data_IF_048318862431
#
_entry.id   IF_048318862431
#
_cell.length_a   1.000
_cell.length_b   1.000
_cell.length_c   1.000
_cell.angle_alpha   90.00
_cell.angle_beta   90.00
_cell.angle_gamma   90.00
#
_symmetry.space_group_name_H-M   'P 1'
#
loop_
_entity.id
_entity.type
_entity.pdbx_description
1 polymer ?
2 non-polymer ?
3 non-polymer ?
4 non-polymer ?
5 water ?
#
# COMPACT_ATOMS: atom_id res chain seq x y z
N UNK A 3 -25.65 1.38 8.97
CA UNK A 3 -25.16 2.03 7.76
C UNK A 3 -24.22 1.11 6.97
N UNK A 4 -24.66 0.70 5.78
CA UNK A 4 -23.95 -0.28 4.99
C UNK A 4 -22.74 0.33 4.29
N UNK A 5 -21.66 -0.42 4.23
CA UNK A 5 -20.47 0.06 3.56
C UNK A 5 -20.57 -0.13 2.05
N UNK A 6 -19.89 0.75 1.33
CA UNK A 6 -19.86 0.68 -0.13
C UNK A 6 -19.10 -0.57 -0.58
N UNK A 7 -19.58 -1.19 -1.65
CA UNK A 7 -18.91 -2.33 -2.27
C UNK A 7 -18.36 -1.88 -3.61
N UNK A 8 -17.12 -2.27 -3.89
CA UNK A 8 -16.44 -1.91 -5.13
C UNK A 8 -16.17 -3.17 -5.93
N UNK A 9 -16.76 -3.25 -7.11
CA UNK A 9 -16.55 -4.37 -8.02
C UNK A 9 -15.31 -4.11 -8.88
N UNK A 10 -14.29 -4.94 -8.73
CA UNK A 10 -13.01 -4.78 -9.40
C UNK A 10 -12.71 -6.01 -10.22
N UNK A 11 -12.11 -5.81 -11.40
CA UNK A 11 -11.79 -6.91 -12.30
C UNK A 11 -10.31 -6.85 -12.61
N UNK A 12 -9.61 -7.96 -12.38
CA UNK A 12 -8.19 -8.10 -12.69
C UNK A 12 -8.06 -8.70 -14.08
N UNK A 13 -7.41 -7.99 -15.00
CA UNK A 13 -7.24 -8.47 -16.36
C UNK A 13 -5.77 -8.42 -16.74
N UNK A 14 -5.44 -9.11 -17.82
CA UNK A 14 -4.06 -9.22 -18.27
C UNK A 14 -3.82 -10.56 -18.93
N UNK A 15 -2.71 -10.64 -19.67
CA UNK A 15 -2.33 -11.87 -20.36
C UNK A 15 -2.03 -12.97 -19.36
N UNK A 16 -2.25 -14.22 -19.78
CA UNK A 16 -1.88 -15.36 -18.98
C UNK A 16 -0.46 -15.28 -18.47
N UNK A 17 -0.24 -15.69 -17.22
CA UNK A 17 1.09 -15.77 -16.67
C UNK A 17 1.60 -14.51 -16.00
N UNK A 18 0.88 -13.39 -16.08
CA UNK A 18 1.42 -12.16 -15.51
C UNK A 18 1.32 -12.16 -13.98
N UNK A 19 0.36 -12.90 -13.43
CA UNK A 19 0.22 -12.92 -11.98
C UNK A 19 -1.08 -12.37 -11.46
N UNK A 20 -2.16 -12.47 -12.26
CA UNK A 20 -3.47 -12.02 -11.79
C UNK A 20 -3.90 -12.82 -10.57
N UNK A 21 -3.79 -14.14 -10.64
CA UNK A 21 -4.17 -14.98 -9.52
C UNK A 21 -3.25 -14.75 -8.32
N UNK A 22 -1.94 -14.67 -8.56
CA UNK A 22 -1.01 -14.54 -7.45
C UNK A 22 -1.19 -13.22 -6.70
N UNK A 23 -1.47 -12.14 -7.42
CA UNK A 23 -1.75 -10.88 -6.73
C UNK A 23 -3.05 -10.95 -5.98
N UNK A 24 -4.10 -11.49 -6.62
CA UNK A 24 -5.41 -11.55 -5.96
C UNK A 24 -5.35 -12.44 -4.73
N UNK A 25 -4.68 -13.59 -4.82
CA UNK A 25 -4.58 -14.48 -3.68
C UNK A 25 -3.69 -13.87 -2.60
N UNK A 26 -2.68 -13.08 -2.99
CA UNK A 26 -1.90 -12.39 -1.97
C UNK A 26 -2.73 -11.36 -1.21
N UNK A 27 -3.62 -10.65 -1.92
CA UNK A 27 -4.48 -9.69 -1.24
C UNK A 27 -5.44 -10.38 -0.29
N UNK A 28 -6.06 -11.48 -0.72
CA UNK A 28 -7.09 -12.14 0.07
C UNK A 28 -6.47 -12.98 1.19
N UNK A 29 -5.56 -13.88 0.84
CA UNK A 29 -5.08 -14.89 1.76
C UNK A 29 -3.66 -14.66 2.27
N UNK A 30 -2.93 -13.70 1.68
CA UNK A 30 -1.64 -13.27 2.21
C UNK A 30 -0.58 -14.38 2.13
N UNK A 31 -0.62 -15.17 1.06
CA UNK A 31 0.45 -16.10 0.74
C UNK A 31 0.62 -16.17 -0.78
N UNK A 32 1.80 -16.62 -1.18
CA UNK A 32 2.21 -16.64 -2.59
C UNK A 32 1.99 -18.02 -3.19
N UNK A 33 1.14 -18.11 -4.24
CA UNK A 33 0.88 -19.36 -4.96
C UNK A 33 1.77 -19.43 -6.19
N UNK A 34 2.17 -20.65 -6.56
CA UNK A 34 3.19 -20.85 -7.58
C UNK A 34 2.67 -21.52 -8.84
N UNK A 35 1.60 -22.29 -8.75
CA UNK A 35 1.18 -23.10 -9.90
C UNK A 35 -0.34 -23.10 -10.01
N UNK A 36 -0.95 -21.96 -9.71
CA UNK A 36 -2.41 -21.89 -9.72
C UNK A 36 -2.95 -22.10 -11.12
N UNK A 37 -4.03 -22.87 -11.21
CA UNK A 37 -4.61 -23.30 -12.48
C UNK A 37 -4.85 -22.09 -13.38
N UNK A 38 -4.20 -22.00 -14.55
CA UNK A 38 -4.38 -20.85 -15.43
C UNK A 38 -5.80 -20.67 -15.95
N UNK A 39 -6.69 -21.64 -15.72
CA UNK A 39 -8.06 -21.55 -16.24
C UNK A 39 -9.11 -21.25 -15.18
N UNK A 40 -8.74 -21.21 -13.91
CA UNK A 40 -9.69 -20.94 -12.84
C UNK A 40 -10.03 -19.46 -12.81
N UNK A 41 -11.31 -19.13 -12.99
CA UNK A 41 -11.82 -17.75 -12.96
C UNK A 41 -12.71 -17.58 -11.72
N UNK A 42 -12.12 -17.20 -10.60
CA UNK A 42 -12.81 -17.05 -9.33
C UNK A 42 -13.10 -15.59 -9.00
N UNK A 43 -14.17 -15.36 -8.26
CA UNK A 43 -14.41 -14.06 -7.64
C UNK A 43 -14.13 -14.16 -6.14
N UNK A 44 -13.72 -13.03 -5.55
CA UNK A 44 -13.29 -12.95 -4.18
C UNK A 44 -13.87 -11.71 -3.52
N UNK A 45 -14.03 -11.78 -2.20
CA UNK A 45 -14.50 -10.65 -1.42
C UNK A 45 -13.50 -10.37 -0.30
N UNK A 46 -13.40 -9.10 0.10
CA UNK A 46 -12.53 -8.75 1.22
C UNK A 46 -13.00 -7.43 1.83
N UNK A 47 -13.12 -7.43 3.15
CA UNK A 47 -13.46 -6.23 3.89
C UNK A 47 -12.16 -5.49 4.19
N UNK A 48 -12.11 -4.21 3.79
CA UNK A 48 -10.90 -3.41 3.94
C UNK A 48 -11.29 -1.99 4.30
N UNK A 49 -10.35 -1.27 4.90
CA UNK A 49 -10.48 0.17 5.10
C UNK A 49 -9.50 0.88 4.18
N UNK A 50 -9.98 1.87 3.44
CA UNK A 50 -9.17 2.59 2.48
C UNK A 50 -9.34 4.08 2.73
N UNK A 51 -8.24 4.76 3.02
CA UNK A 51 -8.28 6.16 3.44
C UNK A 51 -9.27 6.31 4.58
N UNK A 52 -9.25 5.33 5.48
CA UNK A 52 -10.02 5.33 6.70
C UNK A 52 -11.53 5.34 6.45
N UNK A 53 -11.95 4.82 5.31
CA UNK A 53 -13.36 4.55 5.03
C UNK A 53 -13.50 3.07 4.71
N UNK A 54 -14.13 2.33 5.62
CA UNK A 54 -14.28 0.90 5.42
C UNK A 54 -15.12 0.63 4.19
N UNK A 55 -14.89 -0.53 3.57
CA UNK A 55 -15.64 -0.91 2.39
C UNK A 55 -15.39 -2.38 2.08
N UNK A 56 -16.10 -2.88 1.08
CA UNK A 56 -16.01 -4.24 0.63
C UNK A 56 -15.48 -4.25 -0.81
N UNK A 57 -14.57 -5.18 -1.09
CA UNK A 57 -14.04 -5.38 -2.45
C UNK A 57 -14.62 -6.66 -3.02
N UNK A 58 -15.10 -6.58 -4.25
CA UNK A 58 -15.70 -7.69 -4.98
C UNK A 58 -14.88 -7.85 -6.26
N UNK A 59 -13.99 -8.83 -6.28
CA UNK A 59 -12.88 -8.92 -7.22
C UNK A 59 -13.04 -10.17 -8.07
N UNK A 60 -13.11 -10.00 -9.39
CA UNK A 60 -13.07 -11.11 -10.33
C UNK A 60 -11.65 -11.27 -10.84
N UNK A 61 -11.10 -12.47 -10.67
CA UNK A 61 -9.75 -12.84 -11.11
C UNK A 61 -9.88 -13.58 -12.44
N UNK A 62 -9.82 -12.83 -13.55
CA UNK A 62 -10.11 -13.41 -14.86
C UNK A 62 -9.02 -14.40 -15.28
N UNK A 63 -9.41 -15.34 -16.12
CA UNK A 63 -8.50 -16.40 -16.56
C UNK A 63 -8.87 -16.81 -17.98
N UNK A 64 -7.84 -17.05 -18.79
CA UNK A 64 -8.02 -17.53 -20.14
C UNK A 64 -8.78 -16.59 -21.05
N UNK A 65 -8.90 -16.95 -22.32
CA UNK A 65 -9.68 -16.17 -23.28
C UNK A 65 -10.69 -17.04 -24.02
N UNK A 66 -11.09 -18.16 -23.42
CA UNK A 66 -12.17 -18.95 -23.99
C UNK A 66 -13.47 -18.17 -23.96
N UNK A 67 -14.51 -18.74 -24.57
CA UNK A 67 -15.82 -18.10 -24.59
C UNK A 67 -16.28 -17.81 -23.16
N UNK A 68 -16.48 -16.52 -22.87
CA UNK A 68 -16.69 -16.07 -21.49
C UNK A 68 -17.93 -16.71 -20.87
N UNK A 69 -17.85 -16.94 -19.57
CA UNK A 69 -19.03 -17.26 -18.79
C UNK A 69 -19.93 -16.03 -18.73
N UNK A 70 -21.19 -16.26 -18.38
CA UNK A 70 -22.08 -15.12 -18.17
C UNK A 70 -21.65 -14.27 -16.98
N UNK A 71 -20.91 -14.84 -16.04
CA UNK A 71 -20.44 -14.04 -14.90
C UNK A 71 -19.36 -13.06 -15.33
N UNK A 72 -18.40 -13.51 -16.16
CA UNK A 72 -17.37 -12.62 -16.65
C UNK A 72 -17.99 -11.45 -17.43
N UNK A 73 -18.90 -11.76 -18.35
CA UNK A 73 -19.55 -10.70 -19.12
C UNK A 73 -20.28 -9.71 -18.21
N UNK A 74 -20.89 -10.20 -17.13
CA UNK A 74 -21.55 -9.30 -16.20
C UNK A 74 -20.53 -8.46 -15.44
N UNK A 75 -19.44 -9.07 -14.99
CA UNK A 75 -18.39 -8.31 -14.33
C UNK A 75 -17.76 -7.29 -15.27
N UNK A 76 -17.57 -7.63 -16.55
CA UNK A 76 -16.99 -6.67 -17.48
C UNK A 76 -17.92 -5.48 -17.67
N UNK A 77 -19.23 -5.71 -17.72
CA UNK A 77 -20.16 -4.61 -17.91
C UNK A 77 -20.36 -3.80 -16.64
N UNK A 78 -20.36 -4.45 -15.48
CA UNK A 78 -20.64 -3.80 -14.21
C UNK A 78 -19.38 -3.39 -13.44
N UNK A 79 -18.19 -3.82 -13.90
CA UNK A 79 -16.94 -3.50 -13.24
C UNK A 79 -16.79 -2.02 -12.99
N UNK A 80 -16.44 -1.65 -11.75
CA UNK A 80 -16.23 -0.25 -11.46
C UNK A 80 -14.78 0.19 -11.58
N UNK A 81 -13.85 -0.72 -11.41
CA UNK A 81 -12.44 -0.44 -11.64
C UNK A 81 -11.75 -1.68 -12.16
N UNK A 82 -10.70 -1.47 -12.96
CA UNK A 82 -10.00 -2.56 -13.60
C UNK A 82 -8.52 -2.50 -13.25
N UNK A 83 -7.95 -3.64 -12.84
CA UNK A 83 -6.53 -3.78 -12.56
C UNK A 83 -5.90 -4.40 -13.81
N UNK A 84 -5.19 -3.59 -14.57
CA UNK A 84 -4.61 -4.06 -15.84
C UNK A 84 -3.18 -4.47 -15.57
N UNK A 85 -2.93 -5.77 -15.54
CA UNK A 85 -1.66 -6.32 -15.05
C UNK A 85 -0.82 -6.77 -16.24
N UNK A 86 0.44 -6.36 -16.24
CA UNK A 86 1.45 -6.94 -17.10
C UNK A 86 2.61 -7.40 -16.22
N UNK A 87 3.56 -8.08 -16.84
CA UNK A 87 4.74 -8.57 -16.17
C UNK A 87 5.96 -7.84 -16.68
N UNK A 88 6.76 -7.29 -15.77
CA UNK A 88 7.92 -6.52 -16.18
C UNK A 88 8.93 -7.35 -16.97
N UNK A 89 8.83 -8.67 -16.96
CA UNK A 89 9.75 -9.51 -17.72
C UNK A 89 9.20 -9.90 -19.08
N UNK A 90 8.11 -9.26 -19.52
CA UNK A 90 7.44 -9.66 -20.74
C UNK A 90 6.92 -8.42 -21.45
N UNK A 91 7.68 -7.93 -22.44
CA UNK A 91 7.19 -6.81 -23.24
C UNK A 91 5.86 -7.16 -23.89
N UNK A 92 5.70 -8.42 -24.30
CA UNK A 92 4.46 -8.86 -24.92
C UNK A 92 3.25 -8.61 -24.02
N UNK A 93 3.39 -8.90 -22.73
CA UNK A 93 2.27 -8.67 -21.81
C UNK A 93 1.93 -7.18 -21.72
N UNK A 94 2.94 -6.30 -21.73
CA UNK A 94 2.64 -4.87 -21.81
C UNK A 94 1.96 -4.52 -23.13
N UNK A 95 2.47 -5.03 -24.25
CA UNK A 95 1.81 -4.71 -25.52
C UNK A 95 0.35 -5.13 -25.51
N UNK A 96 0.01 -6.23 -24.84
CA UNK A 96 -1.38 -6.66 -24.83
C UNK A 96 -2.27 -5.76 -23.98
N UNK A 97 -1.69 -4.95 -23.09
CA UNK A 97 -2.49 -4.04 -22.26
C UNK A 97 -3.30 -3.08 -23.13
N UNK A 98 -2.72 -2.62 -24.24
CA UNK A 98 -3.45 -1.67 -25.08
C UNK A 98 -4.80 -2.23 -25.51
N UNK A 99 -4.85 -3.53 -25.87
CA UNK A 99 -6.15 -4.07 -26.26
C UNK A 99 -7.05 -4.32 -25.05
N UNK A 100 -6.50 -4.68 -23.90
CA UNK A 100 -7.33 -4.80 -22.70
C UNK A 100 -8.03 -3.47 -22.39
N UNK A 101 -7.32 -2.34 -22.52
CA UNK A 101 -7.97 -1.06 -22.28
C UNK A 101 -9.03 -0.77 -23.34
N UNK A 102 -8.74 -1.07 -24.61
CA UNK A 102 -9.76 -0.84 -25.64
C UNK A 102 -11.02 -1.63 -25.33
N UNK A 103 -10.85 -2.89 -24.95
CA UNK A 103 -11.99 -3.78 -24.71
C UNK A 103 -12.78 -3.35 -23.48
N UNK A 104 -12.09 -2.90 -22.43
CA UNK A 104 -12.80 -2.39 -21.25
C UNK A 104 -13.59 -1.14 -21.62
N UNK A 105 -12.95 -0.19 -22.32
CA UNK A 105 -13.66 1.01 -22.74
C UNK A 105 -14.78 0.67 -23.72
N UNK A 106 -14.60 -0.39 -24.52
CA UNK A 106 -15.66 -0.82 -25.43
C UNK A 106 -16.89 -1.30 -24.66
N UNK A 107 -16.68 -2.24 -23.73
CA UNK A 107 -17.79 -2.83 -22.98
C UNK A 107 -18.44 -1.79 -22.07
N UNK A 108 -17.63 -1.02 -21.33
CA UNK A 108 -18.22 -0.02 -20.45
C UNK A 108 -18.87 1.13 -21.22
N UNK A 109 -18.54 1.29 -22.50
CA UNK A 109 -19.12 2.34 -23.34
C UNK A 109 -18.88 3.73 -22.75
N UNK A 110 -17.62 4.02 -22.44
CA UNK A 110 -17.26 5.35 -21.98
C UNK A 110 -15.80 5.61 -22.35
N UNK A 111 -15.45 6.90 -22.40
CA UNK A 111 -14.11 7.32 -22.79
C UNK A 111 -13.09 7.08 -21.69
N UNK A 112 -13.51 7.01 -20.43
CA UNK A 112 -12.62 6.83 -19.30
C UNK A 112 -13.28 5.92 -18.29
N UNK A 113 -12.57 4.89 -17.86
CA UNK A 113 -13.04 3.95 -16.86
C UNK A 113 -11.95 3.86 -15.79
N UNK A 114 -12.28 3.88 -14.49
CA UNK A 114 -11.22 3.73 -13.48
C UNK A 114 -10.38 2.49 -13.71
N UNK A 115 -9.08 2.67 -13.82
CA UNK A 115 -8.22 1.51 -13.98
C UNK A 115 -6.85 1.92 -13.52
N UNK A 116 -6.03 0.93 -13.23
CA UNK A 116 -4.64 1.13 -12.83
C UNK A 116 -3.78 0.18 -13.64
N UNK A 117 -2.61 0.65 -14.05
CA UNK A 117 -1.65 -0.15 -14.79
C UNK A 117 -0.67 -0.72 -13.78
N UNK A 118 -0.56 -2.05 -13.73
CA UNK A 118 0.26 -2.74 -12.74
C UNK A 118 1.34 -3.53 -13.46
N UNK A 119 2.60 -3.19 -13.20
CA UNK A 119 3.72 -3.98 -13.64
C UNK A 119 4.15 -4.95 -12.56
N UNK A 120 3.71 -6.21 -12.68
CA UNK A 120 3.95 -7.23 -11.68
C UNK A 120 5.28 -7.96 -11.91
N UNK A 121 5.66 -8.74 -10.90
CA UNK A 121 6.92 -9.48 -10.86
C UNK A 121 8.10 -8.53 -10.81
N UNK A 122 7.97 -7.41 -10.08
CA UNK A 122 9.12 -6.50 -10.04
C UNK A 122 10.30 -7.06 -9.26
N UNK A 123 10.16 -8.27 -8.70
CA UNK A 123 11.28 -8.97 -8.09
C UNK A 123 12.24 -9.54 -9.13
N UNK A 124 11.77 -9.72 -10.36
CA UNK A 124 12.56 -10.33 -11.42
C UNK A 124 13.39 -9.27 -12.14
N UNK A 125 14.21 -8.56 -11.37
CA UNK A 125 15.00 -7.48 -11.97
C UNK A 125 16.01 -8.01 -12.97
N UNK A 126 16.46 -9.25 -12.80
CA UNK A 126 17.41 -9.82 -13.76
C UNK A 126 16.77 -10.00 -15.12
N UNK A 127 15.49 -10.36 -15.17
CA UNK A 127 14.80 -10.67 -16.42
C UNK A 127 13.96 -9.51 -16.93
N UNK A 128 14.19 -8.29 -16.45
CA UNK A 128 13.33 -7.17 -16.79
C UNK A 128 13.43 -6.85 -18.29
N UNK A 129 12.29 -6.87 -18.97
CA UNK A 129 12.15 -6.39 -20.35
C UNK A 129 11.52 -5.02 -20.43
N UNK A 130 10.56 -4.72 -19.55
CA UNK A 130 9.84 -3.46 -19.57
C UNK A 130 10.43 -2.57 -18.49
N UNK A 131 11.00 -1.45 -18.89
CA UNK A 131 11.53 -0.55 -17.88
C UNK A 131 10.39 0.12 -17.11
N UNK A 132 10.70 0.57 -15.89
CA UNK A 132 9.73 1.34 -15.11
C UNK A 132 9.28 2.57 -15.89
N UNK A 133 10.25 3.28 -16.48
CA UNK A 133 9.96 4.48 -17.26
C UNK A 133 8.97 4.20 -18.38
N UNK A 134 9.11 3.04 -19.03
CA UNK A 134 8.20 2.71 -20.13
C UNK A 134 6.80 2.40 -19.63
N UNK A 135 6.70 1.72 -18.48
CA UNK A 135 5.38 1.51 -17.89
C UNK A 135 4.76 2.81 -17.44
N UNK A 136 5.56 3.71 -16.88
CA UNK A 136 5.02 5.00 -16.47
C UNK A 136 4.52 5.77 -17.69
N UNK A 137 5.23 5.65 -18.81
CA UNK A 137 4.86 6.34 -20.04
C UNK A 137 3.52 5.87 -20.58
N UNK A 138 3.26 4.57 -20.56
CA UNK A 138 1.95 4.05 -20.96
C UNK A 138 0.85 4.63 -20.05
N UNK A 139 1.06 4.54 -18.73
CA UNK A 139 0.05 5.02 -17.79
C UNK A 139 -0.18 6.53 -17.92
N UNK A 140 0.90 7.31 -18.07
CA UNK A 140 0.73 8.75 -18.29
C UNK A 140 -0.02 9.03 -19.60
N UNK A 141 0.23 8.22 -20.64
CA UNK A 141 -0.47 8.41 -21.91
C UNK A 141 -1.96 8.14 -21.79
N UNK A 142 -2.34 7.15 -20.99
CA UNK A 142 -3.74 6.85 -20.72
C UNK A 142 -4.29 7.62 -19.53
N UNK A 143 -3.45 8.41 -18.87
CA UNK A 143 -3.83 9.19 -17.69
C UNK A 143 -4.43 8.29 -16.61
N UNK A 144 -3.73 7.20 -16.32
CA UNK A 144 -4.15 6.28 -15.25
C UNK A 144 -2.99 6.13 -14.28
N UNK A 145 -3.27 5.75 -13.05
CA UNK A 145 -2.18 5.47 -12.11
C UNK A 145 -1.38 4.23 -12.53
N UNK A 146 -0.15 4.19 -12.05
CA UNK A 146 0.82 3.15 -12.36
C UNK A 146 1.43 2.63 -11.08
N UNK A 147 1.70 1.34 -11.05
CA UNK A 147 2.40 0.75 -9.92
C UNK A 147 3.15 -0.48 -10.39
N UNK A 148 4.35 -0.68 -9.85
CA UNK A 148 5.04 -1.96 -9.96
C UNK A 148 4.83 -2.77 -8.67
N UNK A 149 4.53 -4.05 -8.84
CA UNK A 149 4.18 -4.93 -7.74
C UNK A 149 5.02 -6.20 -7.80
N UNK A 150 5.10 -6.89 -6.66
CA UNK A 150 5.59 -8.26 -6.63
C UNK A 150 4.67 -9.06 -5.72
N UNK A 151 3.89 -9.97 -6.33
CA UNK A 151 3.13 -10.93 -5.54
C UNK A 151 4.06 -11.88 -4.80
N UNK A 152 5.25 -12.13 -5.35
CA UNK A 152 6.16 -13.07 -4.72
C UNK A 152 6.78 -12.48 -3.47
N UNK A 153 7.28 -11.25 -3.54
CA UNK A 153 7.93 -10.60 -2.41
C UNK A 153 6.99 -9.68 -1.63
N UNK A 154 5.70 -9.65 -1.96
CA UNK A 154 4.70 -8.80 -1.29
C UNK A 154 5.08 -7.32 -1.31
N UNK A 155 5.24 -6.78 -2.52
CA UNK A 155 5.52 -5.38 -2.75
C UNK A 155 4.30 -4.73 -3.41
N UNK A 156 3.69 -3.77 -2.71
CA UNK A 156 2.62 -2.93 -3.25
C UNK A 156 1.37 -3.71 -3.64
N UNK A 157 1.11 -4.86 -3.01
CA UNK A 157 -0.06 -5.64 -3.40
C UNK A 157 -1.35 -4.94 -2.96
N UNK A 158 -1.50 -4.71 -1.65
CA UNK A 158 -2.66 -3.94 -1.18
C UNK A 158 -2.70 -2.56 -1.82
N UNK A 159 -1.55 -1.88 -1.95
CA UNK A 159 -1.59 -0.52 -2.46
C UNK A 159 -2.15 -0.46 -3.88
N UNK A 160 -1.88 -1.49 -4.69
CA UNK A 160 -2.41 -1.48 -6.05
C UNK A 160 -3.94 -1.52 -6.04
N UNK A 161 -4.52 -2.42 -5.25
CA UNK A 161 -5.97 -2.50 -5.15
C UNK A 161 -6.57 -1.24 -4.53
N UNK A 162 -5.95 -0.73 -3.46
CA UNK A 162 -6.46 0.47 -2.80
C UNK A 162 -6.38 1.67 -3.73
N UNK A 163 -5.30 1.79 -4.50
CA UNK A 163 -5.19 2.87 -5.47
C UNK A 163 -6.32 2.82 -6.49
N UNK A 164 -6.71 1.61 -6.91
CA UNK A 164 -7.85 1.51 -7.82
C UNK A 164 -9.12 2.01 -7.16
N UNK A 165 -9.32 1.71 -5.87
CA UNK A 165 -10.47 2.24 -5.16
C UNK A 165 -10.40 3.76 -5.07
N UNK A 166 -9.21 4.32 -4.86
CA UNK A 166 -9.11 5.78 -4.80
C UNK A 166 -9.46 6.39 -6.14
N UNK A 167 -9.13 5.70 -7.23
CA UNK A 167 -9.50 6.15 -8.57
C UNK A 167 -11.00 6.12 -8.77
N UNK A 168 -11.66 5.04 -8.33
CA UNK A 168 -13.12 4.96 -8.45
C UNK A 168 -13.78 6.10 -7.67
N UNK A 169 -13.25 6.42 -6.49
CA UNK A 169 -13.84 7.47 -5.64
C UNK A 169 -13.64 8.86 -6.22
N UNK A 170 -12.69 9.04 -7.14
CA UNK A 170 -12.49 10.31 -7.83
C UNK A 170 -13.40 10.46 -9.05
N UNK A 171 -13.92 9.35 -9.57
CA UNK A 171 -14.72 9.33 -10.78
C UNK A 171 -16.03 10.10 -10.60
N UNK B 4 12.57 19.56 -9.98
CA UNK B 4 12.93 19.18 -8.61
C UNK B 4 11.71 18.70 -7.83
N UNK B 5 11.74 17.44 -7.41
CA UNK B 5 10.60 16.85 -6.75
C UNK B 5 10.49 17.36 -5.31
N UNK B 6 9.35 17.07 -4.68
CA UNK B 6 9.12 17.44 -3.29
C UNK B 6 9.80 16.45 -2.36
N UNK B 7 10.27 16.94 -1.22
CA UNK B 7 10.89 16.09 -0.23
C UNK B 7 10.07 16.16 1.04
N UNK B 8 9.96 15.03 1.72
CA UNK B 8 9.14 14.89 2.93
C UNK B 8 10.00 14.30 4.02
N UNK B 9 10.15 15.02 5.12
CA UNK B 9 10.89 14.55 6.28
C UNK B 9 9.92 13.83 7.21
N UNK B 10 10.09 12.52 7.36
CA UNK B 10 9.24 11.68 8.20
C UNK B 10 10.02 11.18 9.39
N UNK B 11 9.34 11.06 10.53
CA UNK B 11 9.96 10.55 11.75
C UNK B 11 9.11 9.38 12.25
N UNK B 12 9.76 8.25 12.49
CA UNK B 12 9.12 7.06 13.03
C UNK B 12 9.37 7.06 14.53
N UNK B 13 8.28 7.08 15.31
CA UNK B 13 8.38 7.11 16.77
C UNK B 13 7.50 5.99 17.34
N UNK B 14 7.77 5.66 18.60
CA UNK B 14 7.06 4.60 19.28
C UNK B 14 7.96 3.97 20.34
N UNK B 15 7.33 3.25 21.27
CA UNK B 15 8.12 2.66 22.34
C UNK B 15 9.07 1.61 21.78
N UNK B 16 10.05 1.23 22.61
CA UNK B 16 11.02 0.26 22.18
C UNK B 16 10.36 -1.07 21.83
N UNK B 17 10.84 -1.69 20.76
CA UNK B 17 10.40 -3.02 20.39
C UNK B 17 9.15 -3.11 19.55
N UNK B 18 8.49 -1.98 19.24
CA UNK B 18 7.25 -2.08 18.46
C UNK B 18 7.51 -2.41 16.99
N UNK B 19 8.69 -2.14 16.47
CA UNK B 19 8.99 -2.51 15.10
C UNK B 19 9.31 -1.32 14.21
N UNK B 20 9.80 -0.25 14.84
CA UNK B 20 10.16 0.95 14.09
C UNK B 20 11.26 0.67 13.07
N UNK B 21 12.32 -0.05 13.48
CA UNK B 21 13.40 -0.35 12.55
C UNK B 21 12.98 -1.40 11.53
N UNK B 22 12.30 -2.45 11.99
CA UNK B 22 11.81 -3.46 11.07
C UNK B 22 10.91 -2.84 10.01
N UNK B 23 10.06 -1.88 10.37
CA UNK B 23 9.22 -1.27 9.34
C UNK B 23 10.05 -0.42 8.38
N UNK B 24 10.96 0.39 8.92
CA UNK B 24 11.73 1.27 8.06
C UNK B 24 12.61 0.48 7.11
N UNK B 25 13.20 -0.61 7.60
CA UNK B 25 14.12 -1.39 6.78
C UNK B 25 13.37 -2.20 5.74
N UNK B 26 12.15 -2.67 6.05
CA UNK B 26 11.34 -3.28 5.01
C UNK B 26 11.03 -2.27 3.91
N UNK B 27 10.80 -1.02 4.26
CA UNK B 27 10.56 -0.01 3.24
C UNK B 27 11.80 0.22 2.39
N UNK B 28 12.94 0.44 3.04
CA UNK B 28 14.15 0.81 2.31
C UNK B 28 14.74 -0.40 1.60
N UNK B 29 15.02 -1.46 2.36
CA UNK B 29 15.78 -2.60 1.84
C UNK B 29 14.94 -3.83 1.56
N UNK B 30 13.64 -3.81 1.89
CA UNK B 30 12.69 -4.86 1.53
C UNK B 30 13.10 -6.25 2.06
N UNK B 31 13.59 -6.29 3.29
CA UNK B 31 13.78 -7.54 4.00
C UNK B 31 13.49 -7.30 5.49
N UNK B 32 13.29 -8.41 6.21
CA UNK B 32 12.83 -8.36 7.60
C UNK B 32 13.98 -8.65 8.55
N UNK B 33 14.34 -7.67 9.38
CA UNK B 33 15.36 -7.86 10.41
C UNK B 33 14.70 -8.41 11.67
N UNK B 34 15.39 -9.33 12.35
CA UNK B 34 14.88 -9.92 13.58
C UNK B 34 15.60 -9.43 14.83
N UNK B 35 16.86 -9.03 14.72
CA UNK B 35 17.63 -8.70 15.92
C UNK B 35 18.29 -7.33 15.82
N UNK B 36 17.80 -6.45 14.95
CA UNK B 36 18.44 -5.16 14.75
C UNK B 36 18.62 -4.44 16.08
N UNK B 37 19.80 -3.86 16.27
CA UNK B 37 20.20 -3.30 17.56
C UNK B 37 19.21 -2.25 18.03
N UNK B 38 18.62 -2.39 19.21
CA UNK B 38 17.61 -1.44 19.68
C UNK B 38 18.12 -0.02 19.92
N UNK B 39 19.42 0.20 19.80
CA UNK B 39 19.97 1.54 19.99
C UNK B 39 20.31 2.26 18.69
N UNK B 40 20.35 1.57 17.55
CA UNK B 40 20.76 2.17 16.30
C UNK B 40 19.68 3.13 15.79
N UNK B 41 20.04 4.40 15.65
CA UNK B 41 19.16 5.46 15.18
C UNK B 41 19.68 5.96 13.84
N UNK B 42 19.01 5.59 12.75
CA UNK B 42 19.51 5.91 11.41
C UNK B 42 18.48 6.67 10.61
N UNK B 43 18.96 7.50 9.69
CA UNK B 43 18.11 8.19 8.73
C UNK B 43 18.34 7.64 7.34
N UNK B 44 17.29 7.66 6.53
CA UNK B 44 17.29 6.98 5.25
C UNK B 44 16.64 7.88 4.22
N UNK B 45 17.06 7.71 2.98
CA UNK B 45 16.43 8.36 1.86
C UNK B 45 15.84 7.31 0.95
N UNK B 46 14.65 7.59 0.43
CA UNK B 46 14.03 6.71 -0.55
C UNK B 46 13.22 7.54 -1.52
N UNK B 47 13.39 7.25 -2.81
CA UNK B 47 12.60 7.86 -3.86
C UNK B 47 11.40 6.98 -4.14
N UNK B 48 10.21 7.57 -4.17
CA UNK B 48 8.95 6.84 -4.34
C UNK B 48 8.00 7.72 -5.12
N UNK B 49 7.03 7.08 -5.76
CA UNK B 49 5.95 7.76 -6.45
C UNK B 49 4.68 7.50 -5.65
N UNK B 50 4.02 8.56 -5.23
CA UNK B 50 2.84 8.47 -4.40
C UNK B 50 1.72 9.24 -5.09
N UNK B 51 0.62 8.56 -5.37
CA UNK B 51 -0.45 9.12 -6.18
C UNK B 51 0.13 9.70 -7.48
N UNK B 52 1.11 8.98 -8.02
CA UNK B 52 1.80 9.31 -9.27
C UNK B 52 2.42 10.72 -9.26
N UNK B 53 2.90 11.15 -8.09
CA UNK B 53 3.70 12.36 -7.95
C UNK B 53 4.96 11.96 -7.19
N UNK B 54 6.11 12.07 -7.85
CA UNK B 54 7.35 11.53 -7.28
C UNK B 54 7.87 12.41 -6.15
N UNK B 55 8.57 11.78 -5.21
CA UNK B 55 9.08 12.53 -4.08
C UNK B 55 10.20 11.75 -3.42
N UNK B 56 10.96 12.46 -2.61
CA UNK B 56 12.08 11.90 -1.87
C UNK B 56 11.68 11.87 -0.41
N UNK B 57 11.69 10.69 0.20
CA UNK B 57 11.41 10.56 1.63
C UNK B 57 12.71 10.64 2.41
N UNK B 58 12.72 11.48 3.44
CA UNK B 58 13.81 11.61 4.41
C UNK B 58 13.28 11.11 5.76
N UNK B 59 13.60 9.87 6.10
CA UNK B 59 12.98 9.15 7.21
C UNK B 59 14.02 8.99 8.32
N UNK B 60 13.67 9.45 9.52
CA UNK B 60 14.46 9.16 10.70
C UNK B 60 13.79 8.05 11.50
N UNK B 61 14.47 6.91 11.61
CA UNK B 61 14.04 5.80 12.46
C UNK B 61 14.61 6.00 13.87
N UNK B 62 13.77 6.45 14.81
CA UNK B 62 14.26 6.75 16.15
C UNK B 62 14.47 5.49 16.98
N UNK B 63 15.35 5.60 17.97
CA UNK B 63 15.74 4.44 18.77
C UNK B 63 16.04 4.88 20.19
N UNK B 64 15.49 4.15 21.15
CA UNK B 64 15.71 4.44 22.56
C UNK B 64 15.14 5.77 23.01
N UNK B 65 15.20 6.03 24.31
CA UNK B 65 14.79 7.29 24.91
C UNK B 65 15.92 7.88 25.73
N UNK B 66 17.15 7.74 25.24
CA UNK B 66 18.33 8.34 25.84
C UNK B 66 18.26 9.86 25.73
N UNK B 67 19.37 10.55 25.97
CA UNK B 67 19.46 11.94 25.57
C UNK B 67 19.54 12.01 24.05
N UNK B 68 18.60 12.72 23.43
CA UNK B 68 18.54 12.75 21.97
C UNK B 68 19.79 13.38 21.38
N UNK B 69 20.26 12.79 20.29
CA UNK B 69 21.33 13.43 19.52
C UNK B 69 20.82 14.72 18.91
N UNK B 70 21.76 15.57 18.48
CA UNK B 70 21.36 16.82 17.84
C UNK B 70 20.56 16.55 16.58
N UNK B 71 20.86 15.47 15.86
CA UNK B 71 20.12 15.15 14.65
C UNK B 71 18.68 14.77 14.97
N UNK B 72 18.47 14.00 16.04
CA UNK B 72 17.10 13.60 16.41
C UNK B 72 16.27 14.82 16.79
N UNK B 73 16.82 15.73 17.60
CA UNK B 73 16.10 16.94 17.95
C UNK B 73 15.76 17.75 16.71
N UNK B 74 16.67 17.79 15.74
CA UNK B 74 16.39 18.55 14.52
C UNK B 74 15.25 17.91 13.74
N UNK B 75 15.25 16.58 13.65
CA UNK B 75 14.19 15.90 12.92
C UNK B 75 12.84 16.02 13.63
N UNK B 76 12.82 16.05 14.97
CA UNK B 76 11.56 16.25 15.68
C UNK B 76 10.99 17.64 15.41
N UNK B 77 11.85 18.65 15.41
CA UNK B 77 11.42 20.03 15.23
C UNK B 77 11.05 20.34 13.78
N UNK B 78 11.67 19.66 12.83
CA UNK B 78 11.42 19.94 11.41
C UNK B 78 10.66 18.84 10.70
N UNK B 79 10.34 17.75 11.40
CA UNK B 79 9.62 16.66 10.76
C UNK B 79 8.30 17.15 10.20
N UNK B 80 7.97 16.69 9.00
CA UNK B 80 6.69 17.08 8.43
C UNK B 80 5.59 16.07 8.68
N UNK B 81 5.95 14.81 8.93
CA UNK B 81 4.97 13.80 9.27
C UNK B 81 5.58 12.78 10.20
N UNK B 82 4.74 12.21 11.07
CA UNK B 82 5.19 11.27 12.08
C UNK B 82 4.41 9.97 11.97
N UNK B 83 5.15 8.87 11.98
CA UNK B 83 4.59 7.52 11.96
C UNK B 83 4.63 7.02 13.40
N UNK B 84 3.46 6.99 14.05
CA UNK B 84 3.39 6.66 15.48
C UNK B 84 3.06 5.19 15.60
N UNK B 85 4.04 4.39 15.98
CA UNK B 85 3.95 2.95 15.89
C UNK B 85 3.71 2.38 17.28
N UNK B 86 2.76 1.47 17.39
CA UNK B 86 2.62 0.58 18.53
C UNK B 86 2.56 -0.83 17.97
N UNK B 87 2.49 -1.81 18.86
CA UNK B 87 2.36 -3.21 18.45
C UNK B 87 1.05 -3.75 18.98
N UNK B 88 0.33 -4.47 18.13
CA UNK B 88 -1.00 -4.92 18.50
C UNK B 88 -0.96 -5.91 19.65
N UNK B 89 0.22 -6.43 19.98
CA UNK B 89 0.38 -7.35 21.10
C UNK B 89 0.78 -6.65 22.39
N UNK B 90 0.75 -5.32 22.43
CA UNK B 90 1.17 -4.59 23.63
C UNK B 90 0.25 -3.40 23.88
N UNK B 91 -0.70 -3.54 24.82
CA UNK B 91 -1.50 -2.38 25.20
C UNK B 91 -0.63 -1.25 25.73
N UNK B 92 0.43 -1.57 26.46
CA UNK B 92 1.33 -0.53 26.95
C UNK B 92 1.88 0.30 25.81
N UNK B 93 2.20 -0.34 24.67
CA UNK B 93 2.76 0.43 23.56
C UNK B 93 1.74 1.41 22.99
N UNK B 94 0.45 1.02 22.98
CA UNK B 94 -0.59 1.95 22.58
C UNK B 94 -0.77 3.07 23.60
N UNK B 95 -0.80 2.73 24.90
CA UNK B 95 -0.89 3.76 25.93
C UNK B 95 0.20 4.82 25.78
N UNK B 96 1.40 4.41 25.38
CA UNK B 96 2.47 5.40 25.24
C UNK B 96 2.31 6.26 24.00
N UNK B 97 1.51 5.84 23.03
CA UNK B 97 1.22 6.66 21.85
C UNK B 97 0.66 8.01 22.25
N UNK B 98 -0.14 8.06 23.32
CA UNK B 98 -0.72 9.34 23.72
C UNK B 98 0.38 10.35 24.09
N UNK B 99 1.45 9.87 24.74
CA UNK B 99 2.51 10.79 25.13
C UNK B 99 3.45 11.10 23.96
N UNK B 100 3.61 10.16 23.03
CA UNK B 100 4.34 10.51 21.81
C UNK B 100 3.64 11.64 21.06
N UNK B 101 2.31 11.56 20.93
CA UNK B 101 1.58 12.62 20.23
C UNK B 101 1.71 13.96 20.93
N UNK B 102 1.54 13.97 22.26
CA UNK B 102 1.74 15.22 23.00
C UNK B 102 3.14 15.78 22.79
N UNK B 103 4.14 14.90 22.79
CA UNK B 103 5.52 15.33 22.58
C UNK B 103 5.73 15.90 21.18
N UNK B 104 5.11 15.30 20.16
CA UNK B 104 5.17 15.85 18.82
C UNK B 104 4.49 17.22 18.75
N UNK B 105 3.31 17.33 19.33
CA UNK B 105 2.59 18.60 19.24
C UNK B 105 3.35 19.69 20.00
N UNK B 106 4.06 19.33 21.06
CA UNK B 106 4.84 20.28 21.83
C UNK B 106 6.02 20.80 21.02
N UNK B 107 6.87 19.90 20.52
CA UNK B 107 8.05 20.33 19.77
C UNK B 107 7.66 21.08 18.50
N UNK B 108 6.57 20.68 17.85
CA UNK B 108 6.15 21.38 16.63
C UNK B 108 5.37 22.65 16.92
N UNK B 109 4.81 22.77 18.13
CA UNK B 109 4.12 23.99 18.58
C UNK B 109 2.94 24.34 17.67
N UNK B 110 2.05 23.35 17.47
CA UNK B 110 0.81 23.58 16.76
C UNK B 110 -0.19 22.54 17.21
N UNK B 111 -1.46 22.79 16.90
CA UNK B 111 -2.53 21.94 17.42
C UNK B 111 -2.63 20.62 16.68
N UNK B 112 -2.36 20.60 15.38
CA UNK B 112 -2.41 19.40 14.58
C UNK B 112 -1.14 19.26 13.74
N UNK B 113 -0.61 18.05 13.68
CA UNK B 113 0.58 17.72 12.90
C UNK B 113 0.27 16.47 12.08
N UNK B 114 0.66 16.39 10.81
CA UNK B 114 0.42 15.16 10.05
C UNK B 114 1.06 13.97 10.73
N UNK B 115 0.25 12.97 11.03
CA UNK B 115 0.76 11.77 11.65
C UNK B 115 -0.19 10.63 11.31
N UNK B 116 0.31 9.41 11.42
CA UNK B 116 -0.50 8.23 11.20
C UNK B 116 -0.30 7.29 12.37
N UNK B 117 -1.39 6.67 12.82
CA UNK B 117 -1.31 5.70 13.89
C UNK B 117 -1.13 4.33 13.27
N UNK B 118 -0.06 3.63 13.63
CA UNK B 118 0.27 2.35 12.99
C UNK B 118 0.32 1.27 14.06
N UNK B 119 -0.56 0.28 13.93
CA UNK B 119 -0.49 -0.88 14.80
C UNK B 119 0.25 -2.00 14.12
N UNK B 120 1.52 -2.20 14.50
CA UNK B 120 2.40 -3.16 13.84
C UNK B 120 2.30 -4.54 14.50
N UNK B 121 2.92 -5.52 13.84
CA UNK B 121 2.93 -6.94 14.23
C UNK B 121 1.53 -7.53 14.13
N UNK B 122 0.75 -7.08 13.15
CA UNK B 122 -0.60 -7.61 13.02
C UNK B 122 -0.61 -9.08 12.65
N UNK B 123 0.54 -9.67 12.35
CA UNK B 123 0.65 -11.11 12.20
C UNK B 123 0.59 -11.86 13.53
N UNK B 124 0.79 -11.18 14.66
CA UNK B 124 0.78 -11.84 15.97
C UNK B 124 -0.64 -11.91 16.54
N UNK B 125 -1.53 -12.48 15.74
CA UNK B 125 -2.93 -12.49 16.11
C UNK B 125 -3.17 -13.27 17.39
N UNK B 126 -2.36 -14.31 17.65
CA UNK B 126 -2.48 -15.07 18.90
C UNK B 126 -2.24 -14.18 20.11
N UNK B 127 -1.32 -13.24 20.02
CA UNK B 127 -0.90 -12.43 21.14
C UNK B 127 -1.54 -11.04 21.15
N UNK B 128 -2.56 -10.82 20.34
CA UNK B 128 -3.16 -9.48 20.24
C UNK B 128 -3.70 -9.01 21.59
N UNK B 129 -3.24 -7.84 22.04
CA UNK B 129 -3.84 -7.15 23.18
C UNK B 129 -4.70 -5.97 22.78
N UNK B 130 -4.39 -5.32 21.66
CA UNK B 130 -5.09 -4.12 21.19
C UNK B 130 -5.95 -4.53 20.01
N UNK B 131 -7.26 -4.43 20.16
CA UNK B 131 -8.15 -4.72 19.04
C UNK B 131 -8.01 -3.66 17.95
N UNK B 132 -8.29 -4.06 16.72
CA UNK B 132 -8.32 -3.10 15.61
C UNK B 132 -9.30 -1.98 15.90
N UNK B 133 -10.46 -2.34 16.45
CA UNK B 133 -11.49 -1.37 16.81
C UNK B 133 -10.95 -0.32 17.79
N UNK B 134 -10.11 -0.74 18.73
CA UNK B 134 -9.54 0.19 19.71
C UNK B 134 -8.53 1.12 19.07
N UNK B 135 -7.65 0.58 18.22
CA UNK B 135 -6.73 1.45 17.48
C UNK B 135 -7.48 2.45 16.62
N UNK B 136 -8.51 2.01 15.89
CA UNK B 136 -9.30 2.92 15.06
C UNK B 136 -9.93 4.02 15.90
N UNK B 137 -10.38 3.68 17.11
CA UNK B 137 -11.00 4.68 17.98
C UNK B 137 -10.00 5.74 18.42
N UNK B 138 -8.76 5.33 18.73
CA UNK B 138 -7.73 6.31 19.08
C UNK B 138 -7.44 7.24 17.90
N UNK B 139 -7.22 6.66 16.73
CA UNK B 139 -6.98 7.45 15.52
C UNK B 139 -8.14 8.38 15.22
N UNK B 140 -9.38 7.88 15.34
CA UNK B 140 -10.52 8.75 15.06
C UNK B 140 -10.59 9.89 16.06
N UNK B 141 -10.26 9.62 17.33
CA UNK B 141 -10.30 10.65 18.38
C UNK B 141 -9.27 11.74 18.14
N UNK B 142 -8.11 11.37 17.60
CA UNK B 142 -7.08 12.33 17.22
C UNK B 142 -7.24 12.81 15.78
N UNK B 143 -8.22 12.27 15.05
CA UNK B 143 -8.49 12.65 13.68
C UNK B 143 -7.26 12.45 12.80
N UNK B 144 -6.68 11.25 12.90
CA UNK B 144 -5.52 10.88 12.08
C UNK B 144 -5.83 9.56 11.40
N UNK B 145 -5.12 9.23 10.32
CA UNK B 145 -5.33 7.92 9.70
C UNK B 145 -4.77 6.81 10.57
N UNK B 146 -5.26 5.61 10.31
CA UNK B 146 -4.93 4.42 11.07
C UNK B 146 -4.60 3.30 10.08
N UNK B 147 -3.64 2.47 10.45
CA UNK B 147 -3.34 1.29 9.67
C UNK B 147 -2.74 0.25 10.60
N UNK B 148 -3.06 -1.01 10.37
CA UNK B 148 -2.29 -2.09 10.98
C UNK B 148 -1.31 -2.66 9.95
N UNK B 149 -0.10 -2.96 10.40
CA UNK B 149 1.00 -3.39 9.55
C UNK B 149 1.65 -4.64 10.11
N UNK B 150 2.40 -5.34 9.25
CA UNK B 150 3.30 -6.41 9.68
C UNK B 150 4.60 -6.26 8.90
N UNK B 151 5.67 -5.86 9.57
CA UNK B 151 6.97 -5.86 8.93
C UNK B 151 7.40 -7.28 8.55
N UNK B 152 6.95 -8.26 9.33
CA UNK B 152 7.38 -9.64 9.13
C UNK B 152 6.69 -10.27 7.92
N UNK B 153 5.39 -10.06 7.79
CA UNK B 153 4.70 -10.62 6.66
C UNK B 153 4.61 -9.64 5.49
N UNK B 154 5.16 -8.45 5.65
CA UNK B 154 5.09 -7.39 4.63
C UNK B 154 3.64 -7.06 4.32
N UNK B 155 2.93 -6.56 5.34
CA UNK B 155 1.56 -6.11 5.20
C UNK B 155 1.52 -4.61 5.46
N UNK B 156 1.16 -3.84 4.44
CA UNK B 156 0.91 -2.40 4.53
C UNK B 156 2.13 -1.59 4.91
N UNK B 157 3.34 -2.08 4.62
CA UNK B 157 4.55 -1.31 4.95
C UNK B 157 4.60 -0.03 4.12
N UNK B 158 4.66 -0.17 2.79
CA UNK B 158 4.64 1.02 1.93
C UNK B 158 3.38 1.84 2.18
N UNK B 159 2.26 1.14 2.31
CA UNK B 159 0.95 1.78 2.45
C UNK B 159 0.92 2.74 3.63
N UNK B 160 1.56 2.37 4.74
CA UNK B 160 1.60 3.23 5.92
C UNK B 160 2.40 4.50 5.66
N UNK B 161 3.60 4.37 5.09
CA UNK B 161 4.38 5.55 4.76
C UNK B 161 3.70 6.41 3.70
N UNK B 162 3.12 5.78 2.68
CA UNK B 162 2.44 6.56 1.64
C UNK B 162 1.25 7.32 2.21
N UNK B 163 0.51 6.67 3.11
CA UNK B 163 -0.62 7.36 3.76
C UNK B 163 -0.15 8.60 4.50
N UNK B 164 1.00 8.53 5.16
CA UNK B 164 1.49 9.69 5.88
C UNK B 164 1.79 10.84 4.92
N UNK B 165 2.39 10.54 3.76
CA UNK B 165 2.63 11.57 2.76
C UNK B 165 1.33 12.16 2.25
N UNK B 166 0.31 11.32 2.04
CA UNK B 166 -1.01 11.84 1.65
C UNK B 166 -1.55 12.78 2.71
N UNK B 167 -1.35 12.42 3.98
CA UNK B 167 -1.81 13.26 5.07
C UNK B 167 -1.08 14.60 5.06
N UNK B 168 0.24 14.57 4.83
CA UNK B 168 1.00 15.82 4.73
C UNK B 168 0.43 16.68 3.62
N UNK B 169 0.19 16.09 2.45
CA UNK B 169 -0.29 16.86 1.31
C UNK B 169 -1.66 17.49 1.56
N UNK B 170 -2.42 16.97 2.53
CA UNK B 170 -3.72 17.53 2.87
C UNK B 170 -3.64 18.80 3.71
N UNK B 171 -2.55 19.01 4.44
CA UNK B 171 -2.43 20.17 5.33
C UNK B 171 -2.18 21.45 4.52
#
# INVERSE_FOLDING_TARGET
>A
GAMAMTEYRLVVVGTGGVGKSALTIQLIQQHFVTEYDPTIEDSYRKHVSIDDEACLLDILDTAGQEDYSAMRDQYMRTGEGFLCVYSIDSQQSLDEIHSFREQILRVKDQDEVPMILVGNKCDLEEHREVSTEAGQAVAKSYSIPFMETSAKKRINVEEAFYQLVREIRKY
>B
GAMAMTEYRLVVVGTGGVGKSALTIQLIQQHFVTEYDPTIEDSYRKHVSIDDEACLLDILDTAGQEDYSAMRDQYMRTGEGFLCVYSIDSQQSLDEIHSFREQILRVKDQDEVPMILVGNKCDLEEHREVSTEAGQAVAKSYSIPFMETSAKKRINVEEAFYQLVREIRKY
#
